data_IF_137787582346
#
_entry.id   IF_137787582346
#
_cell.length_a   1.000
_cell.length_b   1.000
_cell.length_c   1.000
_cell.angle_alpha   90.00
_cell.angle_beta   90.00
_cell.angle_gamma   90.00
#
_symmetry.space_group_name_H-M   'P 1'
#
loop_
_entity.id
_entity.type
_entity.pdbx_description
1 polymer ?
#
# COMPACT_ATOMS: atom_id res chain seq x y z
N UNK A 1 -7.30 -23.97 -45.00
CA UNK A 1 -8.05 -22.77 -44.83
C UNK A 1 -7.57 -22.73 -43.05
N UNK A 2 -6.44 -22.09 -43.13
CA UNK A 2 -6.17 -21.41 -41.83
C UNK A 2 -7.54 -20.79 -41.15
N UNK A 3 -7.14 -20.69 -39.75
CA UNK A 3 -7.86 -19.84 -38.38
C UNK A 3 -8.37 -20.56 -37.10
N UNK A 4 -7.85 -20.47 -36.10
CA UNK A 4 -6.69 -19.24 -35.27
C UNK A 4 -6.70 -19.90 -33.97
N UNK A 5 -5.75 -19.59 -33.13
CA UNK A 5 -5.83 -20.33 -32.07
C UNK A 5 -6.89 -19.19 -31.03
N UNK A 6 -7.09 -19.52 -29.83
CA UNK A 6 -7.68 -18.69 -29.09
C UNK A 6 -7.35 -19.21 -27.83
N UNK A 7 -6.16 -19.35 -27.07
CA UNK A 7 -5.94 -19.45 -25.63
C UNK A 7 -6.65 -18.14 -24.86
N UNK A 8 -7.57 -18.32 -24.19
CA UNK A 8 -8.14 -17.34 -23.51
C UNK A 8 -7.55 -17.58 -21.95
N UNK A 9 -6.32 -17.17 -21.65
CA UNK A 9 -5.80 -16.89 -20.56
C UNK A 9 -6.32 -15.37 -19.90
N UNK A 10 -6.56 -15.70 -18.88
CA UNK A 10 -7.00 -14.58 -17.89
C UNK A 10 -7.39 -12.68 -18.39
N UNK A 11 -8.45 -12.59 -18.29
CA UNK A 11 -8.25 -11.54 -17.19
C UNK A 11 -9.61 -11.45 -16.40
N UNK A 12 -9.31 -11.14 -15.02
CA UNK A 12 -9.61 -10.87 -14.32
C UNK A 12 -10.80 -9.43 -14.19
N UNK A 13 -12.17 -9.31 -13.94
CA UNK A 13 -12.98 -8.58 -13.79
C UNK A 13 -12.36 -7.23 -12.60
N UNK A 14 -11.51 -6.82 -13.77
CA UNK A 14 -11.10 -5.44 -13.12
C UNK A 14 -12.27 -4.40 -12.75
N UNK A 15 -12.48 -5.11 -11.74
CA UNK A 15 -13.58 -3.87 -11.06
C UNK A 15 -12.70 -2.39 -10.31
N UNK A 16 -13.07 -1.41 -11.08
CA UNK A 16 -11.83 -0.16 -10.61
C UNK A 16 -12.40 0.82 -9.74
N UNK A 17 -12.88 0.55 -8.77
CA UNK A 17 -12.79 0.81 -7.34
C UNK A 17 -12.99 -0.10 -6.22
N UNK A 18 -11.81 0.20 -5.62
CA UNK A 18 -11.32 -0.12 -4.48
C UNK A 18 -9.51 0.25 -4.31
N UNK A 19 -9.54 1.69 -3.62
CA UNK A 19 -8.06 2.09 -3.45
C UNK A 19 -7.54 0.95 -2.21
N UNK A 20 -6.84 0.11 -2.57
CA UNK A 20 -6.86 -1.02 -2.03
C UNK A 20 -6.14 -0.10 -0.89
N UNK A 21 -6.53 -0.65 0.63
CA UNK A 21 -5.85 -0.31 1.73
C UNK A 21 -4.75 -1.41 2.13
N UNK A 22 -3.73 -1.26 1.40
CA UNK A 22 -2.80 -1.96 1.17
C UNK A 22 -1.19 -1.26 2.11
N UNK A 23 -0.13 -2.23 2.85
CA UNK A 23 0.52 -1.74 3.37
C UNK A 23 1.73 -0.95 2.00
N UNK A 24 1.36 -1.39 1.39
CA UNK A 24 2.55 -0.99 0.19
C UNK A 24 2.18 0.42 -0.17
N UNK A 25 1.17 1.23 -0.29
CA UNK A 25 0.88 2.04 -0.20
C UNK A 25 1.23 3.18 0.52
N UNK A 26 1.28 2.58 1.88
CA UNK A 26 1.48 3.66 3.24
C UNK A 26 3.16 3.17 2.54
N UNK A 27 4.07 2.42 2.43
CA UNK A 27 5.57 2.35 2.24
C UNK A 27 5.79 3.53 1.30
N UNK A 28 4.88 3.42 0.11
CA UNK A 28 5.03 4.00 -0.92
C UNK A 28 5.01 5.35 -1.05
N UNK A 29 4.24 5.92 0.50
CA UNK A 29 3.89 7.52 0.62
C UNK A 29 5.75 7.34 1.64
N UNK A 30 5.75 6.60 2.73
CA UNK A 30 7.20 6.91 3.11
C UNK A 30 8.41 7.12 2.43
N UNK A 31 8.37 6.58 1.22
CA UNK A 31 9.82 6.61 0.36
C UNK A 31 9.33 7.81 -0.40
N UNK A 32 8.92 8.42 -0.48
CA UNK A 32 8.56 10.02 -0.88
C UNK A 32 8.48 11.08 0.55
N UNK A 33 8.34 11.16 1.74
CA UNK A 33 8.75 11.75 3.15
C UNK A 33 8.12 11.25 4.06
N UNK A 34 9.03 11.79 4.75
CA UNK A 34 8.61 10.93 6.70
C UNK A 34 7.61 11.73 7.17
N UNK A 35 6.39 10.91 7.55
CA UNK A 35 5.10 11.23 7.81
C UNK A 35 4.84 10.90 9.55
N UNK A 36 3.91 11.27 9.58
CA UNK A 36 3.10 10.94 11.36
C UNK A 36 1.85 10.09 10.47
N UNK A 37 1.25 9.15 11.72
CA UNK A 37 0.62 8.00 11.49
C UNK A 37 -0.96 8.99 11.13
N UNK A 38 -1.49 10.67 12.01
CA UNK A 38 -2.21 11.10 11.45
C UNK A 38 -2.08 11.58 9.78
N UNK A 39 -1.19 12.24 9.65
CA UNK A 39 -0.76 12.65 8.52
C UNK A 39 -0.91 11.13 6.91
N UNK A 40 -0.67 10.08 7.05
CA UNK A 40 -1.02 8.72 6.85
C UNK A 40 -2.38 8.31 6.41
N UNK A 41 -2.95 8.49 7.70
CA UNK A 41 -4.52 8.65 7.50
C UNK A 41 -5.21 9.68 6.85
N UNK A 42 -4.75 10.51 7.03
CA UNK A 42 -5.62 11.44 5.81
C UNK A 42 -5.24 11.72 4.29
N UNK A 43 -3.72 11.19 4.16
CA UNK A 43 -3.12 11.23 2.78
C UNK A 43 -3.78 9.50 2.19
N UNK A 44 -4.02 8.99 2.74
CA UNK A 44 -4.89 7.35 2.38
C UNK A 44 -5.97 7.37 2.69
N UNK A 45 -7.16 8.28 3.45
CA UNK A 45 -8.56 7.86 3.64
C UNK A 45 -9.03 7.18 4.83
N UNK A 46 -7.75 6.65 5.43
CA UNK A 46 -7.81 4.73 6.12
C UNK A 46 -8.20 5.32 7.37
N UNK A 47 -8.53 4.16 8.35
CA UNK A 47 -8.64 4.25 9.64
C UNK A 47 -6.66 4.15 9.80
N UNK A 48 -6.93 5.23 11.51
CA UNK A 48 -5.70 5.39 11.89
C UNK A 48 -5.52 3.78 12.48
N UNK A 49 -6.39 3.32 13.31
CA UNK A 49 -6.15 1.78 13.83
C UNK A 49 -5.11 0.68 12.43
N UNK A 50 -5.71 1.28 11.48
CA UNK A 50 -5.15 -0.02 10.98
C UNK A 50 -4.01 0.91 9.60
N UNK A 51 -3.73 1.92 9.98
CA UNK A 51 -2.24 2.67 9.80
C UNK A 51 -1.63 1.93 10.55
N UNK A 52 -1.45 2.34 11.94
CA UNK A 52 -0.85 1.66 13.18
C UNK A 52 -0.52 0.16 12.77
N UNK A 53 -1.52 -0.72 12.50
CA UNK A 53 -1.25 -2.15 12.16
C UNK A 53 -0.13 -2.17 11.26
N UNK A 54 -0.36 -1.37 9.83
CA UNK A 54 0.06 -1.84 9.17
C UNK A 54 1.50 -0.83 8.87
N UNK A 55 1.65 0.28 9.55
CA UNK A 55 3.17 0.14 10.20
C UNK A 55 4.20 -0.77 11.04
N UNK A 56 3.39 -1.23 11.96
CA UNK A 56 3.86 -2.18 13.16
C UNK A 56 4.82 -3.10 12.03
N UNK A 57 3.77 -4.13 10.82
CA UNK A 57 3.73 -4.99 10.29
C UNK A 57 5.17 -4.75 9.35
N UNK A 58 5.01 -3.38 9.00
CA UNK A 58 6.13 -3.27 7.96
C UNK A 58 7.54 -2.59 8.66
N UNK A 59 7.42 -2.33 10.26
CA UNK A 59 8.15 -2.44 10.67
C UNK A 59 9.24 -3.74 11.65
N UNK A 60 8.19 -4.74 11.85
CA UNK A 60 8.83 -5.92 12.22
C UNK A 60 9.16 -6.59 10.49
N UNK A 61 9.29 -6.20 9.47
CA UNK A 61 10.00 -6.44 8.12
C UNK A 61 11.16 -5.80 8.15
N UNK A 62 11.60 -4.39 9.16
CA UNK A 62 12.70 -3.99 8.77
C UNK A 62 12.50 -2.87 7.32
N UNK A 63 11.30 -2.35 7.14
CA UNK A 63 11.27 -1.58 5.91
C UNK A 63 10.82 -0.37 6.25
N UNK A 64 10.16 -0.22 7.56
CA UNK A 64 9.81 0.86 8.26
C UNK A 64 10.32 1.37 9.48
N UNK A 65 11.46 2.71 9.55
CA UNK A 65 11.56 2.96 10.78
C UNK A 65 10.74 4.14 11.24
N UNK A 66 11.24 4.46 12.80
CA UNK A 66 10.39 5.94 13.20
C UNK A 66 11.33 6.34 13.99
N UNK A 67 11.30 7.76 14.10
CA UNK A 67 11.94 8.55 14.15
C UNK A 67 11.45 9.82 15.01
N UNK A 68 11.00 10.42 16.01
CA UNK A 68 10.19 11.83 16.99
C UNK A 68 9.38 11.72 16.45
N UNK A 69 8.49 10.38 15.99
CA UNK A 69 7.46 10.32 16.26
C UNK A 69 6.25 10.59 14.28
N UNK A 70 7.76 10.58 13.59
CA UNK A 70 7.07 10.40 12.40
C UNK A 70 8.01 9.14 11.91
N UNK A 71 7.16 8.51 10.41
CA UNK A 71 7.72 7.21 10.20
C UNK A 71 8.50 7.63 8.85
N UNK A 72 9.41 6.55 8.40
CA UNK A 72 10.26 6.79 7.04
C UNK A 72 10.31 5.19 6.66
N UNK A 73 10.83 5.19 5.52
CA UNK A 73 10.80 3.61 4.34
C UNK A 73 12.55 3.58 4.65
N UNK A 74 12.66 2.12 5.25
CA UNK A 74 14.42 1.85 5.34
C UNK A 74 14.70 1.04 4.18
#
# INVERSE_FOLDING_TARGET
>A
LLLGEADGDARQDENPQYQVNSPENILNLLKLESLSADEITLKLGILSSDVLKYLTGLSLQGQVGEKGGRYYAC
#
